data_IF_001709425476
#
_entry.id   IF_001709425476
#
_cell.length_a   1.000
_cell.length_b   1.000
_cell.length_c   1.000
_cell.angle_alpha   90.00
_cell.angle_beta   90.00
_cell.angle_gamma   90.00
#
_symmetry.space_group_name_H-M   'P 1'
#
loop_
_entity.id
_entity.type
_entity.pdbx_description
1 polymer ?
#
# COMPACT_ATOMS: atom_id res chain seq x y z
N UNK A 1 -7.96 13.37 20.82
CA UNK A 1 -8.75 12.97 19.03
C UNK A 1 -7.31 12.91 18.36
N UNK A 2 -7.90 11.86 17.20
CA UNK A 2 -7.05 11.76 16.67
C UNK A 2 -6.55 12.54 15.48
N UNK A 3 -5.96 12.98 15.40
CA UNK A 3 -5.90 14.53 14.12
C UNK A 3 -6.20 14.31 12.84
N UNK A 4 -6.52 13.17 12.95
CA UNK A 4 -6.67 12.54 11.27
C UNK A 4 -7.97 11.93 11.31
N UNK A 5 -9.61 12.36 10.31
CA UNK A 5 -10.57 11.67 10.24
C UNK A 5 -10.61 10.28 9.04
N UNK A 6 -9.72 10.79 8.62
CA UNK A 6 -9.76 9.89 7.19
C UNK A 6 -8.28 9.03 7.26
N UNK A 7 -7.96 8.04 6.11
CA UNK A 7 -6.91 7.36 6.23
C UNK A 7 -5.78 7.88 4.85
N UNK A 8 -7.02 8.55 4.05
CA UNK A 8 -6.28 9.62 2.88
C UNK A 8 -5.59 10.82 3.05
N UNK A 9 -5.52 11.24 4.53
CA UNK A 9 -4.96 12.04 4.96
C UNK A 9 -4.16 12.18 5.83
N UNK A 10 -3.13 10.47 6.24
CA UNK A 10 -2.61 10.18 6.93
C UNK A 10 -1.31 10.19 5.66
N UNK A 11 0.18 11.03 6.37
CA UNK A 11 0.96 10.80 5.22
C UNK A 11 1.78 10.07 4.78
N UNK A 12 1.62 8.76 6.00
CA UNK A 12 2.11 7.52 4.99
C UNK A 12 1.36 6.70 3.84
N UNK A 13 0.00 6.79 4.23
CA UNK A 13 -0.78 6.92 2.90
C UNK A 13 -0.33 7.10 1.74
N UNK A 14 -0.20 8.36 1.31
CA UNK A 14 -0.11 9.55 0.53
C UNK A 14 1.60 8.92 -0.05
N UNK A 15 2.57 8.46 1.05
CA UNK A 15 3.74 8.34 0.42
C UNK A 15 3.26 6.91 -0.55
N UNK A 16 2.68 6.16 0.49
CA UNK A 16 2.62 5.00 -0.01
C UNK A 16 2.27 4.80 -1.38
N UNK A 17 1.08 5.61 -1.47
CA UNK A 17 0.37 5.88 -3.07
C UNK A 17 1.20 6.50 -3.44
N UNK A 18 2.29 7.51 -4.10
CA UNK A 18 3.11 7.48 -4.50
C UNK A 18 3.89 6.44 -5.06
N UNK A 19 4.46 5.94 -3.72
CA UNK A 19 5.56 4.59 -4.30
C UNK A 19 4.85 3.66 -5.26
N UNK A 20 3.63 3.38 -5.25
CA UNK A 20 2.71 2.26 -6.07
C UNK A 20 2.53 3.11 -7.49
N UNK A 21 2.23 4.71 -7.80
CA UNK A 21 2.44 4.91 -8.75
C UNK A 21 3.91 5.14 -9.60
N UNK A 22 5.21 5.18 -8.60
CA UNK A 22 6.44 4.55 -9.49
C UNK A 22 6.88 3.69 -9.54
N UNK A 23 6.38 2.77 -8.84
CA UNK A 23 6.75 1.69 -9.21
C UNK A 23 5.90 1.11 -10.33
N UNK A 24 5.22 1.56 -10.62
CA UNK A 24 3.91 0.96 -11.95
C UNK A 24 4.49 1.49 -13.13
N UNK A 25 5.12 3.32 -13.06
CA UNK A 25 6.08 3.43 -13.82
C UNK A 25 7.45 2.78 -14.06
N UNK A 26 8.23 2.87 -13.49
CA UNK A 26 9.20 1.82 -13.34
C UNK A 26 8.75 0.64 -13.64
N UNK A 27 7.95 -0.23 -13.44
CA UNK A 27 7.87 -1.93 -14.15
C UNK A 27 7.23 -1.72 -15.14
N UNK A 28 6.61 -0.92 -15.97
CA UNK A 28 6.29 -0.34 -17.34
C UNK A 28 7.72 -0.91 -18.34
N UNK A 29 8.80 -0.37 -17.54
CA UNK A 29 9.95 -0.59 -18.82
C UNK A 29 10.81 -2.13 -18.75
N UNK A 30 9.97 -2.75 -18.01
CA UNK A 30 10.66 -4.19 -17.99
C UNK A 30 10.37 -5.08 -18.60
N UNK A 31 11.07 -6.16 -19.21
CA UNK A 31 11.04 -6.84 -20.62
C UNK A 31 9.71 -7.62 -20.16
N UNK A 32 8.61 -7.59 -21.29
CA UNK A 32 7.04 -8.36 -21.57
C UNK A 32 7.30 -9.58 -20.85
N UNK A 33 8.20 -10.50 -21.57
CA UNK A 33 8.41 -11.67 -20.30
C UNK A 33 8.15 -12.18 -19.00
N UNK A 34 8.41 -10.76 -18.20
CA UNK A 34 8.29 -11.16 -16.80
C UNK A 34 6.61 -10.16 -15.95
N UNK A 35 6.13 -9.90 -17.31
CA UNK A 35 4.82 -9.54 -17.07
C UNK A 35 3.91 -10.26 -16.06
N UNK A 36 3.96 -11.04 -15.75
CA UNK A 36 3.28 -12.53 -15.11
C UNK A 36 4.22 -12.79 -14.11
N UNK A 37 5.84 -12.57 -14.27
CA UNK A 37 6.32 -13.05 -13.20
C UNK A 37 6.86 -11.76 -12.16
N UNK A 38 8.47 -10.88 -12.42
CA UNK A 38 8.16 -10.13 -11.16
C UNK A 38 7.77 -8.73 -11.19
N UNK A 39 7.01 -8.31 -12.62
CA UNK A 39 6.48 -7.59 -12.96
C UNK A 39 4.65 -7.45 -12.04
N UNK A 40 4.00 -8.64 -11.83
CA UNK A 40 2.70 -8.70 -11.32
C UNK A 40 3.37 -9.12 -10.08
N UNK A 41 4.21 -9.53 -9.36
CA UNK A 41 5.09 -9.61 -7.75
C UNK A 41 5.02 -8.32 -7.57
N UNK A 42 5.63 -7.76 -8.46
CA UNK A 42 6.15 -5.95 -7.85
C UNK A 42 5.02 -5.19 -7.09
N UNK A 43 3.79 -5.51 -8.63
CA UNK A 43 3.21 -4.50 -8.51
C UNK A 43 1.94 -4.35 -7.10
N UNK A 44 1.72 -5.70 -7.40
CA UNK A 44 0.63 -6.29 -6.22
C UNK A 44 1.69 -6.41 -4.59
N UNK A 45 2.67 -6.39 -4.46
CA UNK A 45 3.52 -5.92 -3.45
C UNK A 45 3.09 -4.82 -2.72
N UNK A 46 3.15 -3.72 -3.96
CA UNK A 46 3.24 -2.13 -3.40
C UNK A 46 1.79 -1.94 -3.02
N UNK A 47 1.04 -1.98 -4.31
CA UNK A 47 -0.32 -1.73 -4.00
C UNK A 47 -0.84 -2.19 -2.51
N UNK A 48 -0.72 -3.19 -2.05
CA UNK A 48 -0.35 -3.65 -0.59
C UNK A 48 -0.44 -2.98 0.58
N UNK A 49 0.50 -2.08 0.31
CA UNK A 49 0.75 -1.02 1.62
C UNK A 49 -0.38 0.04 1.83
N UNK A 50 -0.79 0.41 0.74
CA UNK A 50 -1.83 1.78 0.61
C UNK A 50 -2.92 0.89 0.99
N UNK A 51 -3.70 -0.34 0.57
CA UNK A 51 -4.62 -0.72 0.96
C UNK A 51 -4.49 -1.51 2.53
N UNK A 52 -3.53 -2.15 3.00
CA UNK A 52 -3.40 -2.71 4.28
C UNK A 52 -3.92 -1.38 5.53
N UNK A 53 -3.31 0.15 4.85
CA UNK A 53 -3.16 1.13 5.36
C UNK A 53 -5.00 1.62 6.06
N UNK A 54 -5.13 2.10 4.65
CA UNK A 54 -6.55 1.99 4.58
C UNK A 54 -7.96 1.09 5.42
N UNK A 55 -7.29 -0.11 4.73
CA UNK A 55 -8.20 -1.28 5.64
C UNK A 55 -8.27 -1.21 7.44
N UNK A 56 -7.20 -1.66 7.66
CA UNK A 56 -6.80 -0.96 9.36
C UNK A 56 -7.33 -0.08 9.82
N UNK A 57 -7.44 1.25 9.15
CA UNK A 57 -8.03 2.71 9.49
C UNK A 57 -9.47 2.61 9.50
N UNK A 58 -9.84 1.76 8.80
CA UNK A 58 -11.62 1.10 8.69
C UNK A 58 -12.02 0.11 9.84
N UNK A 59 -10.97 -0.15 10.60
CA UNK A 59 -11.45 -1.19 11.53
C UNK A 59 -11.89 -0.57 13.06
N UNK A 60 -12.91 -1.43 13.56
CA UNK A 60 -13.27 -0.50 14.58
C UNK A 60 -12.54 -0.76 16.26
N UNK A 61 -11.54 -1.84 16.08
CA UNK A 61 -10.59 -2.14 17.34
C UNK A 61 -8.97 -1.56 16.94
N UNK A 62 -8.65 -0.97 18.02
CA UNK A 62 -7.04 -0.87 17.99
C UNK A 62 -6.57 -2.17 17.07
N UNK A 63 -6.46 -3.41 18.11
CA UNK A 63 -5.81 -4.33 17.80
C UNK A 63 -5.68 -4.65 16.17
N UNK A 64 -6.50 -4.21 15.72
CA UNK A 64 -7.26 -4.87 13.96
C UNK A 64 -6.22 -3.94 13.25
N UNK A 65 -6.01 -2.28 13.75
CA UNK A 65 -5.53 -1.62 12.97
C UNK A 65 -4.03 -1.94 13.17
N UNK A 66 -3.32 -2.33 14.17
CA UNK A 66 -2.10 -2.73 14.58
C UNK A 66 -1.72 -4.03 13.45
N UNK A 67 -2.54 -4.86 13.48
CA UNK A 67 -2.30 -5.92 12.39
C UNK A 67 -2.13 -5.43 11.00
N UNK A 68 -3.10 -4.58 10.52
CA UNK A 68 -2.93 -4.19 9.51
C UNK A 68 -2.01 -3.72 8.72
N UNK A 69 -1.68 -2.49 9.81
CA UNK A 69 -0.21 -1.92 9.45
C UNK A 69 0.93 -2.98 10.02
N UNK A 70 1.33 -3.76 10.64
CA UNK A 70 2.18 -4.99 10.57
C UNK A 70 2.28 -5.76 9.05
N UNK A 71 0.90 -5.71 8.19
CA UNK A 71 0.98 -6.38 7.78
C UNK A 71 0.98 -5.67 5.94
N UNK A 72 0.99 -4.12 6.48
CA UNK A 72 1.81 -2.79 5.36
C UNK A 72 2.74 -3.02 5.35
N UNK A 73 3.72 -3.50 6.49
CA UNK A 73 5.01 -3.53 6.62
C UNK A 73 5.59 -4.82 6.20
N UNK A 74 5.24 -5.37 6.18
CA UNK A 74 5.70 -7.08 6.03
C UNK A 74 5.68 -7.05 4.47
#
# INVERSE_FOLDING_TARGET
MSAYQKYTELDVWKHSRALASHVYELTATFPKSEQFGIVSQIRRCVVSVPSNIAEGRGRLYKKETIQFLSIARG
#
